data_IF_449712050486
#
_entry.id   IF_449712050486
#
_cell.length_a   1.000
_cell.length_b   1.000
_cell.length_c   1.000
_cell.angle_alpha   90.00
_cell.angle_beta   90.00
_cell.angle_gamma   90.00
#
_symmetry.space_group_name_H-M   'P 1'
#
loop_
_entity.id
_entity.type
_entity.pdbx_description
1 polymer ?
#
# COMPACT_ATOMS: atom_id res chain seq x y z
N UNK A 1 31.29 -3.41 60.01
CA UNK A 1 30.84 -2.76 59.07
C UNK A 1 31.30 -3.30 58.10
N UNK A 2 31.20 -4.68 57.18
CA UNK A 2 32.00 -5.19 56.23
C UNK A 2 30.68 -6.04 55.70
N UNK A 3 29.86 -6.59 55.80
CA UNK A 3 28.58 -7.29 55.11
C UNK A 3 27.83 -6.55 53.76
N UNK A 4 27.74 -5.21 53.96
CA UNK A 4 27.01 -4.82 52.62
C UNK A 4 27.54 -4.29 51.50
N UNK A 5 28.99 -4.88 51.40
CA UNK A 5 29.30 -4.63 50.04
C UNK A 5 29.77 -5.82 49.43
N UNK A 6 29.22 -6.86 49.72
CA UNK A 6 29.30 -8.20 48.91
C UNK A 6 27.64 -8.87 48.21
N UNK A 7 26.57 -7.76 48.82
CA UNK A 7 25.48 -7.91 48.12
C UNK A 7 25.18 -7.85 46.26
N UNK A 8 25.04 -9.01 45.52
CA UNK A 8 25.10 -8.37 44.27
C UNK A 8 23.30 -7.26 43.79
N UNK A 9 23.98 -6.56 43.38
CA UNK A 9 23.04 -5.49 42.72
C UNK A 9 21.26 -6.01 42.05
N UNK A 10 20.53 -6.53 42.90
CA UNK A 10 19.51 -7.22 42.54
C UNK A 10 18.65 -6.69 40.81
N UNK A 11 19.15 -5.87 40.57
CA UNK A 11 19.05 -5.12 39.45
C UNK A 11 19.61 -6.28 37.77
N UNK A 12 21.02 -6.37 38.51
CA UNK A 12 21.80 -7.43 37.50
C UNK A 12 21.32 -8.79 37.49
N UNK A 13 20.37 -9.28 38.49
CA UNK A 13 19.77 -10.69 37.97
C UNK A 13 18.23 -10.98 37.40
N UNK A 14 17.83 -9.69 37.74
CA UNK A 14 16.64 -9.22 36.76
C UNK A 14 16.74 -9.14 35.11
N UNK A 15 18.23 -8.56 35.39
CA UNK A 15 18.49 -8.08 33.57
C UNK A 15 19.02 -9.28 32.89
N UNK A 16 20.09 -10.46 33.85
CA UNK A 16 20.31 -11.72 33.74
C UNK A 16 19.13 -12.43 33.04
N UNK A 17 17.96 -12.64 34.40
CA UNK A 17 17.10 -13.41 33.83
C UNK A 17 16.18 -13.19 32.30
N UNK A 18 16.27 -11.50 32.61
CA UNK A 18 15.83 -11.55 31.08
C UNK A 18 16.60 -11.60 29.51
N UNK A 19 18.04 -11.51 30.09
CA UNK A 19 18.68 -12.07 29.29
C UNK A 19 18.46 -13.55 28.85
N UNK A 20 18.40 -14.54 29.94
CA UNK A 20 18.35 -15.90 29.85
C UNK A 20 16.50 -16.61 29.16
N UNK A 21 16.18 -15.56 29.32
CA UNK A 21 14.58 -15.70 28.63
C UNK A 21 14.48 -15.34 27.05
N UNK A 22 15.02 -14.21 26.64
CA UNK A 22 15.31 -13.85 25.46
C UNK A 22 15.52 -15.02 24.64
N UNK A 23 16.98 -15.57 25.15
CA UNK A 23 17.89 -16.45 24.58
C UNK A 23 17.19 -17.52 24.24
N UNK A 24 16.52 -18.13 25.26
CA UNK A 24 15.85 -19.03 24.85
C UNK A 24 14.30 -19.44 24.40
N UNK A 25 13.76 -18.31 24.20
CA UNK A 25 12.89 -17.40 23.11
C UNK A 25 13.18 -17.32 21.79
N UNK A 26 14.25 -16.36 21.67
CA UNK A 26 15.01 -16.60 20.27
C UNK A 26 15.83 -17.85 19.92
N UNK A 27 15.94 -18.77 20.47
CA UNK A 27 16.27 -20.85 19.56
C UNK A 27 15.05 -20.85 19.64
N UNK A 28 14.03 -20.82 20.39
CA UNK A 28 12.65 -21.25 20.21
C UNK A 28 12.19 -20.61 18.89
N UNK A 29 12.19 -19.72 18.61
CA UNK A 29 11.52 -18.70 17.59
C UNK A 29 11.73 -19.16 16.68
N UNK A 30 14.06 -19.31 16.50
CA UNK A 30 14.65 -19.84 14.81
C UNK A 30 14.30 -21.21 14.39
N UNK A 31 14.11 -22.29 15.50
CA UNK A 31 13.64 -23.71 15.29
C UNK A 31 11.72 -23.47 14.76
N UNK A 32 11.17 -22.89 15.26
CA UNK A 32 9.78 -22.87 14.60
C UNK A 32 9.97 -21.62 13.11
N UNK A 33 11.09 -20.75 12.75
CA UNK A 33 10.89 -20.27 11.52
C UNK A 33 11.67 -21.30 10.46
N UNK A 34 12.25 -21.91 10.90
CA UNK A 34 12.99 -23.19 10.27
C UNK A 34 11.99 -24.36 9.78
N UNK A 35 10.96 -24.38 10.67
CA UNK A 35 9.76 -25.73 10.54
C UNK A 35 9.19 -24.92 9.05
N UNK A 36 8.57 -23.94 9.39
CA UNK A 36 8.27 -22.85 8.90
C UNK A 36 8.67 -23.00 7.17
N UNK A 37 9.81 -22.40 7.01
CA UNK A 37 10.69 -22.30 5.59
C UNK A 37 10.29 -23.82 5.13
N UNK A 38 10.90 -24.80 5.86
CA UNK A 38 11.07 -26.03 5.58
C UNK A 38 9.36 -26.48 4.95
N UNK A 39 8.26 -26.13 5.62
CA UNK A 39 6.76 -26.07 4.95
C UNK A 39 6.60 -25.73 4.11
N UNK A 40 6.92 -24.64 4.24
CA UNK A 40 6.66 -23.90 2.85
C UNK A 40 7.40 -23.85 1.75
N UNK A 41 8.53 -25.10 1.61
CA UNK A 41 9.19 -25.37 0.54
C UNK A 41 8.78 -26.43 0.15
N UNK A 42 7.91 -27.97 1.03
CA UNK A 42 7.31 -28.07 0.92
C UNK A 42 6.43 -28.42 -0.14
N UNK A 43 5.31 -27.39 0.57
CA UNK A 43 4.06 -27.17 -0.21
C UNK A 43 4.37 -26.18 -1.68
N UNK A 44 5.73 -25.57 -1.84
CA UNK A 44 5.70 -25.23 -2.85
C UNK A 44 6.33 -26.19 -4.27
N UNK A 45 6.81 -26.97 -3.82
CA UNK A 45 7.15 -28.16 -4.13
C UNK A 45 6.06 -29.35 -4.67
N UNK A 46 4.98 -29.18 -4.13
CA UNK A 46 3.96 -30.14 -4.19
C UNK A 46 3.29 -29.19 -4.97
N UNK A 47 2.85 -28.10 -4.53
CA UNK A 47 1.90 -27.03 -5.53
C UNK A 47 2.21 -27.72 -7.09
N UNK A 48 3.66 -27.17 -7.13
CA UNK A 48 4.40 -27.26 -8.59
C UNK A 48 3.87 -28.71 -9.38
N UNK A 49 4.02 -29.50 -8.38
CA UNK A 49 3.58 -30.77 -8.72
C UNK A 49 2.29 -30.99 -9.35
N UNK A 50 1.12 -30.65 -8.35
CA UNK A 50 -0.05 -30.80 -8.62
C UNK A 50 -0.54 -29.98 -9.98
N UNK A 51 0.14 -28.99 -10.19
CA UNK A 51 -0.46 -28.24 -11.37
C UNK A 51 -0.10 -28.49 -12.69
N UNK A 52 1.36 -28.77 -12.59
CA UNK A 52 2.69 -29.17 -13.81
C UNK A 52 1.16 -30.33 -14.29
N UNK A 53 0.43 -31.37 -13.40
CA UNK A 53 -0.15 -32.78 -13.81
C UNK A 53 -1.60 -32.27 -14.35
N UNK A 54 -2.20 -30.77 -13.65
CA UNK A 54 -3.11 -30.44 -14.64
C UNK A 54 -2.63 -29.45 -15.75
N UNK A 55 -1.87 -28.99 -15.64
CA UNK A 55 -1.41 -28.02 -16.78
C UNK A 55 -1.41 -29.21 -18.37
N UNK A 56 -0.82 -30.36 -18.34
CA UNK A 56 -0.49 -31.48 -19.23
C UNK A 56 -1.85 -31.70 -19.19
N UNK A 57 -2.96 -31.91 -18.89
CA UNK A 57 -4.47 -32.60 -18.77
C UNK A 57 -5.15 -31.76 -19.85
N UNK A 58 -4.73 -30.30 -19.55
CA UNK A 58 -5.74 -28.94 -20.03
C UNK A 58 -5.34 -28.43 -21.35
N UNK A 59 -3.93 -28.63 -21.46
CA UNK A 59 -3.05 -28.00 -22.47
C UNK A 59 -3.30 -26.46 -22.89
N UNK A 60 -3.28 -25.99 -23.69
CA UNK A 60 -3.50 -24.85 -24.73
C UNK A 60 -5.56 -24.66 -23.94
N UNK A 61 -5.67 -25.07 -23.27
CA UNK A 61 -6.82 -24.26 -22.96
C UNK A 61 -6.90 -23.11 -21.50
N UNK A 62 -5.39 -23.36 -20.90
CA UNK A 62 -5.23 -22.67 -19.64
C UNK A 62 -4.74 -21.24 -20.19
N UNK A 63 -3.93 -21.04 -21.56
CA UNK A 63 -3.49 -20.06 -21.98
C UNK A 63 -4.48 -19.26 -22.82
N UNK A 64 -5.33 -19.94 -23.21
CA UNK A 64 -6.85 -18.81 -24.07
C UNK A 64 -7.13 -18.35 -23.12
N UNK A 65 -7.58 -18.77 -22.05
CA UNK A 65 -8.15 -18.26 -20.46
C UNK A 65 -7.33 -17.05 -19.41
N UNK A 66 -5.99 -17.05 -19.74
CA UNK A 66 -5.40 -16.21 -19.17
C UNK A 66 -5.95 -14.97 -18.85
N UNK A 67 -6.02 -14.17 -20.08
CA UNK A 67 -7.09 -12.72 -20.47
C UNK A 67 -8.05 -12.48 -19.92
N UNK A 68 -8.91 -13.78 -19.61
CA UNK A 68 -10.33 -14.11 -19.16
C UNK A 68 -10.19 -13.66 -17.37
N UNK A 69 -9.07 -14.68 -16.99
CA UNK A 69 -8.46 -14.31 -15.32
C UNK A 69 -7.68 -12.77 -15.18
N UNK A 70 -6.81 -12.47 -15.80
CA UNK A 70 -6.60 -11.21 -15.74
C UNK A 70 -7.14 -10.16 -15.45
N UNK A 71 -8.42 -10.20 -16.32
CA UNK A 71 -9.58 -9.24 -16.44
C UNK A 71 -10.38 -9.11 -15.00
N UNK A 72 -10.52 -10.69 -15.01
CA UNK A 72 -11.16 -10.71 -13.17
C UNK A 72 -10.60 -10.18 -12.14
N UNK A 73 -9.49 -10.35 -11.85
CA UNK A 73 -8.11 -9.91 -10.90
C UNK A 73 -8.28 -8.64 -11.04
N UNK A 74 -8.25 -7.74 -12.13
CA UNK A 74 -8.37 -6.45 -12.43
C UNK A 74 -9.43 -5.83 -12.55
N UNK A 75 -10.44 -6.06 -12.24
CA UNK A 75 -12.06 -5.66 -12.41
C UNK A 75 -12.36 -5.99 -10.51
N UNK A 76 -11.51 -7.04 -9.70
CA UNK A 76 -11.51 -7.18 -8.31
C UNK A 76 -10.78 -6.24 -7.47
N UNK A 77 -9.89 -5.54 -8.31
CA UNK A 77 -9.06 -4.62 -7.58
C UNK A 77 -9.64 -3.12 -7.85
N UNK A 78 -10.26 -3.22 -9.34
CA UNK A 78 -10.62 -1.73 -9.05
C UNK A 78 -12.40 -1.74 -8.18
N UNK A 79 -12.54 -2.85 -7.98
CA UNK A 79 -13.61 -2.61 -7.11
C UNK A 79 -13.36 -2.77 -5.52
N UNK A 80 -12.40 -2.75 -5.44
CA UNK A 80 -11.86 -2.41 -3.91
C UNK A 80 -11.24 -1.13 -3.73
N UNK A 81 -10.49 0.13 -5.09
CA UNK A 81 -10.65 1.42 -5.13
C UNK A 81 -11.54 1.82 -5.07
N UNK A 82 -12.50 1.38 -5.86
CA UNK A 82 -13.89 2.35 -5.82
C UNK A 82 -14.48 1.98 -4.74
N UNK A 83 -14.86 0.75 -4.23
CA UNK A 83 -15.28 0.84 -2.13
C UNK A 83 -14.84 1.70 -1.41
N UNK A 84 -13.17 1.65 -1.23
CA UNK A 84 -12.29 2.72 -0.35
C UNK A 84 -12.90 4.32 -1.00
N UNK A 85 -12.55 4.56 -2.27
CA UNK A 85 -12.93 5.79 -2.68
C UNK A 85 -14.29 6.63 -1.86
N UNK A 86 -15.51 5.28 -2.12
CA UNK A 86 -16.76 5.43 -2.06
C UNK A 86 -16.95 5.52 -0.46
N UNK A 87 -16.27 5.07 0.31
CA UNK A 87 -16.33 5.03 1.63
C UNK A 87 -15.45 6.64 1.92
N UNK A 88 -14.77 7.39 1.60
CA UNK A 88 -14.17 8.30 1.77
C UNK A 88 -14.70 9.74 1.32
N UNK A 89 -15.71 9.35 -0.03
CA UNK A 89 -16.61 9.93 -0.30
C UNK A 89 -17.73 10.06 0.74
N UNK A 90 -18.27 9.12 1.45
CA UNK A 90 -19.25 9.55 2.26
C UNK A 90 -19.06 9.69 3.68
N UNK A 91 -17.99 9.65 4.31
CA UNK A 91 -17.21 10.29 5.61
C UNK A 91 -17.10 12.05 5.10
N UNK A 92 -16.96 12.44 3.88
CA UNK A 92 -16.11 13.78 3.99
C UNK A 92 -17.95 14.20 3.36
N UNK A 93 -18.52 13.89 2.94
CA UNK A 93 -19.99 13.83 3.12
C UNK A 93 -21.15 14.30 4.18
N UNK A 94 -20.63 12.92 5.09
CA UNK A 94 -20.77 13.57 6.56
C UNK A 94 -20.11 14.65 7.53
N UNK A 95 -19.14 15.24 7.16
CA UNK A 95 -18.27 15.99 7.46
C UNK A 95 -18.84 17.21 6.94
N UNK A 96 -19.10 16.99 5.51
CA UNK A 96 -19.69 18.62 5.03
C UNK A 96 -21.17 19.01 5.64
N UNK A 97 -21.50 18.19 6.39
CA UNK A 97 -23.17 18.07 6.53
C UNK A 97 -23.21 18.68 8.37
N UNK A 98 -22.47 17.94 9.31
CA UNK A 98 -21.89 18.48 10.56
C UNK A 98 -21.37 19.30 10.23
N UNK A 99 -20.14 20.02 9.40
CA UNK A 99 -20.12 21.47 9.84
C UNK A 99 -21.33 22.49 9.20
N UNK A 100 -21.75 22.18 8.03
CA UNK A 100 -23.35 22.53 7.73
C UNK A 100 -24.25 22.76 9.19
N UNK A 101 -24.54 21.85 9.90
CA UNK A 101 -25.01 21.95 11.05
C UNK A 101 -24.78 22.92 11.99
N UNK A 102 -22.97 22.98 12.23
CA UNK A 102 -22.85 23.97 13.35
C UNK A 102 -22.71 25.02 13.02
N UNK A 103 -22.51 25.77 11.64
CA UNK A 103 -23.05 27.26 10.68
C UNK A 103 -24.09 27.75 11.69
N UNK A 104 -25.16 26.45 11.58
CA UNK A 104 -26.67 26.68 11.36
C UNK A 104 -27.03 26.85 12.76
N UNK A 105 -26.39 25.73 13.88
CA UNK A 105 -26.60 26.09 15.07
C UNK A 105 -25.97 27.21 15.83
N UNK A 106 -24.91 27.84 15.51
CA UNK A 106 -24.17 28.84 16.02
C UNK A 106 -25.46 30.46 15.34
N UNK A 107 -25.56 30.39 14.05
CA UNK A 107 -26.66 31.31 13.33
C UNK A 107 -28.04 31.11 14.22
N UNK A 108 -28.63 29.48 15.51
CA UNK A 108 -29.86 30.01 15.47
C UNK A 108 -29.57 30.34 17.20
N UNK A 109 -28.85 30.19 17.81
CA UNK A 109 -27.86 30.40 19.48
C UNK A 109 -27.92 32.30 19.10
N UNK A 110 -27.43 32.47 18.11
CA UNK A 110 -27.40 34.07 17.95
C UNK A 110 -29.01 34.78 17.69
N UNK A 111 -29.27 33.82 17.24
CA UNK A 111 -30.78 34.36 17.66
C UNK A 111 -31.42 34.66 18.24
N UNK A 112 -31.11 33.44 19.02
CA UNK A 112 -32.25 32.83 20.41
C UNK A 112 -31.69 34.27 21.10
N UNK A 113 -30.65 34.69 21.20
CA UNK A 113 -29.52 35.50 22.25
C UNK A 113 -29.84 36.80 22.30
N UNK A 114 -30.05 37.53 21.10
CA UNK A 114 -30.12 38.23 20.02
C UNK A 114 -29.81 39.55 21.29
N UNK A 115 -30.67 39.31 22.49
CA UNK A 115 -30.94 40.56 23.63
C UNK A 115 -29.65 40.56 24.43
N UNK A 116 -28.69 39.63 24.55
CA UNK A 116 -27.73 39.25 25.75
C UNK A 116 -26.71 39.37 24.20
N UNK A 117 -26.18 39.04 23.62
CA UNK A 117 -25.06 38.87 22.48
C UNK A 117 -25.04 39.55 21.89
N UNK A 118 -24.27 40.30 21.73
CA UNK A 118 -23.22 41.37 20.84
C UNK A 118 -22.62 40.93 19.76
N UNK A 119 -23.55 41.47 18.06
CA UNK A 119 -21.68 40.80 17.18
C UNK A 119 -20.94 41.57 17.35
N UNK A 120 -19.92 40.98 18.67
CA UNK A 120 -18.94 41.21 18.29
C UNK A 120 -17.76 41.11 17.69
N UNK A 121 -16.39 41.09 17.95
CA UNK A 121 -14.84 40.86 16.61
C UNK A 121 -15.14 39.44 16.65
N UNK A 122 -15.06 38.85 18.40
CA UNK A 122 -14.98 37.06 19.01
C UNK A 122 -15.56 36.25 18.18
N UNK A 123 -17.01 36.59 17.58
CA UNK A 123 -18.56 35.66 17.07
C UNK A 123 -18.34 36.30 15.39
N UNK A 124 -17.59 37.12 14.72
CA UNK A 124 -17.14 37.45 13.32
C UNK A 124 -16.31 36.58 13.60
N UNK A 125 -15.27 36.04 13.82
CA UNK A 125 -14.24 35.28 13.63
C UNK A 125 -14.45 34.01 13.69
N UNK A 126 -15.28 33.47 15.01
CA UNK A 126 -15.42 32.10 14.85
C UNK A 126 -17.02 31.82 13.43
N UNK A 127 -17.48 33.05 13.56
CA UNK A 127 -18.61 32.55 11.90
C UNK A 127 -17.99 32.46 10.93
N UNK A 128 -16.62 33.43 10.40
CA UNK A 128 -15.78 33.39 9.55
C UNK A 128 -14.68 31.98 9.49
N UNK A 129 -14.61 31.55 10.31
CA UNK A 129 -13.65 30.05 10.75
C UNK A 129 -14.83 29.07 10.06
N UNK A 130 -15.75 29.08 10.93
CA UNK A 130 -17.37 28.14 10.55
C UNK A 130 -17.27 28.05 9.01
N UNK A 131 -17.37 29.26 8.76
CA UNK A 131 -18.05 29.23 7.02
C UNK A 131 -16.70 28.70 6.50
N UNK A 132 -15.30 28.81 6.42
CA UNK A 132 -14.20 28.42 6.21
C UNK A 132 -13.85 27.07 5.82
N UNK A 133 -14.35 26.32 7.10
CA UNK A 133 -14.65 25.12 7.30
C UNK A 133 -15.48 24.82 6.47
N UNK A 134 -17.27 25.15 6.28
CA UNK A 134 -17.73 24.47 5.61
C UNK A 134 -17.75 24.51 4.19
N UNK A 135 -16.63 25.41 3.43
CA UNK A 135 -15.96 25.79 2.20
C UNK A 135 -15.37 24.78 1.98
N UNK A 136 -14.15 24.35 3.15
CA UNK A 136 -12.87 23.26 3.03
C UNK A 136 -14.12 21.87 2.83
N UNK A 137 -14.88 21.39 3.65
CA UNK A 137 -15.42 20.57 3.82
C UNK A 137 -16.35 20.41 2.16
N UNK A 138 -17.13 21.26 2.11
CA UNK A 138 -17.38 20.91 0.22
C UNK A 138 -16.23 20.82 -0.71
N UNK A 139 -15.48 21.49 -0.34
CA UNK A 139 -14.60 21.20 -1.72
C UNK A 139 -13.89 19.46 -1.49
N UNK A 140 -13.66 19.07 -0.22
CA UNK A 140 -13.16 17.96 0.47
C UNK A 140 -14.49 17.10 -0.56
N UNK A 141 -15.31 17.30 -0.12
CA UNK A 141 -16.68 16.60 -0.70
C UNK A 141 -16.53 16.09 -2.31
N UNK A 142 -16.39 17.50 -2.93
CA UNK A 142 -16.33 17.65 -4.23
C UNK A 142 -15.34 16.66 -5.01
N UNK A 143 -13.77 17.10 -4.38
CA UNK A 143 -12.52 16.09 -5.14
C UNK A 143 -12.98 14.87 -4.41
N UNK A 144 -13.57 14.13 -3.47
CA UNK A 144 -13.55 12.84 -3.12
C UNK A 144 -14.87 11.96 -4.17
N UNK A 145 -15.84 12.57 -4.61
CA UNK A 145 -16.82 12.67 -5.33
C UNK A 145 -16.36 12.39 -6.73
N UNK A 146 -15.55 13.78 -7.35
CA UNK A 146 -15.23 13.45 -8.75
C UNK A 146 -14.11 11.71 -8.53
N UNK A 147 -13.19 11.91 -7.81
CA UNK A 147 -12.23 10.43 -7.75
C UNK A 147 -13.22 8.84 -7.52
N UNK A 148 -14.46 8.97 -6.52
CA UNK A 148 -15.04 8.20 -6.66
C UNK A 148 -15.81 7.89 -8.00
N UNK A 149 -15.94 8.76 -8.66
CA UNK A 149 -16.95 9.10 -9.62
C UNK A 149 -15.45 8.13 -10.94
N UNK A 150 -14.83 8.84 -11.19
CA UNK A 150 -13.75 8.23 -11.72
C UNK A 150 -13.36 6.59 -11.69
N UNK A 151 -12.87 6.21 -10.00
CA UNK A 151 -13.26 4.77 -9.72
C UNK A 151 -14.27 3.80 -9.96
N UNK A 152 -15.54 4.36 -10.19
CA UNK A 152 -16.38 3.74 -10.31
C UNK A 152 -16.79 3.45 -11.90
N UNK A 153 -16.27 4.47 -13.03
CA UNK A 153 -16.45 4.24 -14.20
C UNK A 153 -14.79 3.30 -14.39
N UNK A 154 -13.78 3.34 -14.23
CA UNK A 154 -12.82 2.35 -14.14
C UNK A 154 -13.28 0.87 -13.89
N UNK A 155 -14.03 0.58 -12.55
CA UNK A 155 -14.62 -0.66 -12.10
C UNK A 155 -15.69 -1.07 -13.51
N UNK A 156 -16.93 -0.30 -13.99
CA UNK A 156 -17.68 -0.81 -15.09
C UNK A 156 -16.85 -1.12 -15.98
N UNK A 157 -15.79 -0.36 -16.64
CA UNK A 157 -14.93 -0.59 -17.54
C UNK A 157 -14.71 -2.64 -17.58
N UNK A 158 -13.99 -2.41 -16.46
CA UNK A 158 -13.46 -3.53 -16.29
C UNK A 158 -14.11 -4.92 -16.09
N UNK A 159 -15.52 -4.49 -15.49
CA UNK A 159 -16.71 -5.70 -15.46
C UNK A 159 -17.16 -5.91 -16.46
N UNK A 160 -17.12 -4.69 -17.68
CA UNK A 160 -17.82 -4.92 -19.23
C UNK A 160 -16.83 -5.69 -20.05
N UNK A 161 -15.51 -5.83 -19.40
CA UNK A 161 -14.09 -6.67 -20.45
C UNK A 161 -14.11 -7.87 -19.67
N UNK A 162 -14.54 -8.08 -18.36
CA UNK A 162 -14.56 -9.40 -18.20
C UNK A 162 -16.08 -10.40 -18.77
N UNK A 163 -17.35 -9.69 -18.84
CA UNK A 163 -18.31 -10.16 -18.91
C UNK A 163 -18.28 -10.55 -20.90
N UNK A 164 -17.57 -9.72 -21.55
CA UNK A 164 -17.35 -9.87 -22.77
C UNK A 164 -16.07 -10.98 -22.98
N UNK A 165 -15.38 -11.15 -22.07
CA UNK A 165 -14.36 -12.22 -22.63
C UNK A 165 -14.65 -13.38 -21.86
N UNK A 166 -15.83 -13.46 -20.58
CA UNK A 166 -16.87 -14.84 -20.13
C UNK A 166 -17.50 -15.02 -21.56
N UNK A 167 -18.57 -14.72 -22.16
CA UNK A 167 -19.05 -14.79 -23.06
C UNK A 167 -18.29 -15.64 -24.26
N UNK A 168 -17.29 -14.93 -24.61
CA UNK A 168 -15.93 -15.21 -25.91
C UNK A 168 -15.34 -16.69 -25.69
N UNK A 169 -15.11 -17.07 -24.24
CA UNK A 169 -14.58 -18.07 -23.81
C UNK A 169 -15.36 -19.15 -22.85
N UNK A 170 -16.14 -18.90 -22.73
CA UNK A 170 -17.35 -19.53 -21.66
C UNK A 170 -17.22 -21.00 -21.21
N UNK A 171 -16.75 -21.70 -22.71
CA UNK A 171 -16.09 -23.13 -22.56
C UNK A 171 -14.91 -23.36 -22.36
N UNK A 172 -13.82 -22.88 -22.65
CA UNK A 172 -12.41 -23.22 -22.38
C UNK A 172 -12.17 -22.33 -20.49
N UNK A 173 -12.86 -20.94 -19.93
CA UNK A 173 -13.29 -21.16 -18.63
C UNK A 173 -13.66 -22.48 -17.85
N UNK A 174 -14.66 -23.23 -18.49
CA UNK A 174 -15.13 -24.12 -17.48
C UNK A 174 -14.27 -25.35 -17.50
N UNK A 175 -13.60 -25.62 -18.45
CA UNK A 175 -12.88 -26.91 -18.62
C UNK A 175 -11.38 -26.48 -17.89
N UNK A 176 -11.22 -25.53 -17.71
CA UNK A 176 -9.87 -24.78 -17.25
C UNK A 176 -9.85 -24.64 -15.62
N UNK A 177 -11.19 -23.85 -15.03
CA UNK A 177 -11.62 -23.74 -13.95
C UNK A 177 -10.64 -24.75 -12.74
N UNK A 178 -10.73 -26.33 -13.10
CA UNK A 178 -9.88 -26.97 -11.95
C UNK A 178 -8.45 -26.60 -12.14
N UNK A 179 -7.62 -25.65 -12.81
CA UNK A 179 -6.54 -25.95 -12.74
C UNK A 179 -6.50 -24.62 -11.97
N UNK A 180 -7.56 -23.34 -12.07
CA UNK A 180 -7.09 -21.59 -11.67
C UNK A 180 -7.53 -22.19 -9.82
N UNK A 181 -8.48 -22.33 -9.88
CA UNK A 181 -9.00 -23.40 -8.40
C UNK A 181 -8.12 -23.74 -7.79
N UNK A 182 -7.01 -25.00 -7.87
CA UNK A 182 -5.72 -25.11 -7.60
C UNK A 182 -4.84 -24.40 -7.56
N UNK A 183 -4.66 -23.26 -8.21
CA UNK A 183 -3.13 -22.93 -8.21
C UNK A 183 -3.96 -21.52 -7.31
N UNK A 184 -4.99 -21.11 -7.29
CA UNK A 184 -5.92 -20.28 -6.49
C UNK A 184 -5.51 -20.82 -4.34
N UNK A 185 -5.98 -22.21 -4.83
CA UNK A 185 -5.63 -22.82 -3.28
C UNK A 185 -4.29 -22.86 -2.68
N UNK A 186 -3.61 -23.17 -3.81
CA UNK A 186 -2.15 -22.97 -3.68
C UNK A 186 -0.94 -22.05 -3.48
N UNK A 187 -1.70 -20.78 -4.10
CA UNK A 187 -1.73 -19.39 -3.81
C UNK A 187 -1.89 -18.86 -2.11
N UNK A 188 -3.46 -19.48 -1.42
CA UNK A 188 -3.50 -19.07 -0.20
C UNK A 188 -2.36 -19.82 0.53
N UNK A 189 -2.65 -21.01 0.78
CA UNK A 189 -1.47 -21.97 1.34
C UNK A 189 0.01 -21.24 1.75
N UNK A 190 0.47 -20.51 0.34
CA UNK A 190 1.64 -20.19 0.17
C UNK A 190 2.05 -18.87 0.92
N UNK A 191 0.66 -18.46 0.78
CA UNK A 191 0.67 -17.09 1.11
C UNK A 191 0.36 -17.33 2.62
N UNK A 192 -0.57 -17.58 3.45
CA UNK A 192 -0.42 -18.12 5.06
C UNK A 192 0.83 -18.56 5.22
N UNK A 193 1.62 -19.16 4.99
CA UNK A 193 3.11 -19.74 5.08
C UNK A 193 3.85 -18.10 4.86
N UNK A 194 4.12 -17.75 4.10
CA UNK A 194 4.88 -16.93 4.00
C UNK A 194 4.41 -15.62 5.36
N UNK A 195 3.24 -15.19 5.64
CA UNK A 195 2.77 -14.53 6.53
C UNK A 195 3.26 -15.23 7.68
N UNK A 196 3.28 -16.38 8.03
CA UNK A 196 3.65 -16.72 9.29
C UNK A 196 5.36 -16.63 9.39
N UNK A 197 6.01 -16.86 8.38
CA UNK A 197 7.74 -16.73 8.13
C UNK A 197 7.81 -15.04 8.51
N UNK A 198 6.97 -14.01 7.99
CA UNK A 198 7.09 -12.64 8.16
C UNK A 198 7.41 -11.86 9.55
N UNK A 199 6.12 -12.61 10.23
CA UNK A 199 5.41 -12.80 11.33
C UNK A 199 6.60 -13.21 13.02
N UNK A 200 7.29 -14.61 12.21
CA UNK A 200 8.10 -15.50 13.17
C UNK A 200 9.75 -14.15 13.23
N UNK A 201 9.76 -13.64 11.88
CA UNK A 201 11.13 -12.91 11.51
C UNK A 201 10.88 -11.58 12.15
N UNK A 202 10.02 -11.24 12.28
CA UNK A 202 9.54 -9.74 13.04
C UNK A 202 9.77 -10.05 14.62
N UNK A 203 9.02 -11.25 15.42
CA UNK A 203 9.16 -12.11 16.57
C UNK A 203 10.20 -11.74 16.86
N UNK A 204 11.53 -12.48 16.04
CA UNK A 204 12.92 -13.04 16.34
C UNK A 204 13.62 -11.09 16.45
N UNK A 205 13.02 -10.70 15.56
CA UNK A 205 13.61 -9.14 15.41
C UNK A 205 13.38 -8.34 16.96
N UNK A 206 12.04 -8.25 16.93
CA UNK A 206 12.14 -8.00 18.47
C UNK A 206 12.76 -8.71 19.86
N UNK A 207 12.74 -9.90 19.88
CA UNK A 207 13.27 -10.43 20.75
C UNK A 207 14.98 -10.02 20.75
N UNK A 208 14.90 -10.00 19.65
CA UNK A 208 16.77 -9.68 19.67
C UNK A 208 17.23 -8.30 20.13
N UNK A 209 15.86 -7.75 20.01
CA UNK A 209 16.11 -6.00 20.68
C UNK A 209 16.05 -5.94 21.66
N UNK A 210 15.39 -6.91 22.73
CA UNK A 210 15.02 -7.17 23.85
C UNK A 210 16.23 -7.57 24.30
N UNK A 211 16.96 -8.69 24.19
CA UNK A 211 18.30 -8.53 24.16
C UNK A 211 19.14 -8.02 24.22
N UNK A 212 19.62 -7.31 23.09
CA UNK A 212 20.35 -6.37 23.19
C UNK A 212 20.03 -4.97 24.24
N UNK A 213 18.86 -4.53 24.76
CA UNK A 213 18.48 -3.89 25.64
C UNK A 213 18.89 -4.30 26.61
N UNK A 214 18.69 -5.65 27.13
CA UNK A 214 18.80 -6.14 28.75
C UNK A 214 20.48 -6.05 28.85
N UNK A 215 21.40 -6.49 27.60
CA UNK A 215 23.06 -6.01 27.70
C UNK A 215 23.04 -4.45 28.02
N UNK A 216 22.86 -3.56 26.86
CA UNK A 216 23.16 -2.48 27.62
C UNK A 216 22.75 -1.85 29.07
N UNK A 217 21.54 -2.44 29.15
CA UNK A 217 21.32 -2.18 30.89
C UNK A 217 22.48 -2.82 31.82
N UNK A 218 22.45 -4.02 31.52
CA UNK A 218 23.77 -4.62 32.34
C UNK A 218 25.01 -3.80 32.13
N UNK A 219 25.88 -3.35 30.90
CA UNK A 219 26.24 -2.14 30.90
C UNK A 219 26.10 -0.45 31.71
N UNK A 220 25.06 -0.70 31.50
CA UNK A 220 24.78 1.02 32.51
C UNK A 220 24.77 0.75 33.86
N UNK A 221 24.72 -0.79 34.64
CA UNK A 221 24.46 -0.70 36.13
C UNK A 221 25.94 -1.13 36.50
N UNK A 222 26.82 -1.74 35.28
CA UNK A 222 27.85 -2.16 35.67
C UNK A 222 28.99 -0.65 35.71
N UNK A 223 28.55 0.25 34.61
CA UNK A 223 29.55 1.54 34.58
C UNK A 223 29.23 2.44 35.94
N UNK A 224 27.41 2.43 36.29
CA UNK A 224 27.14 2.77 37.53
C UNK A 224 27.83 2.59 38.84
N UNK A 225 28.35 1.35 39.00
CA UNK A 225 28.81 0.48 39.89
C UNK A 225 29.98 1.53 39.94
N UNK A 226 31.05 0.99 38.68
CA UNK A 226 32.54 1.30 38.49
C UNK A 226 32.47 3.03 38.65
N UNK A 227 31.14 3.85 38.51
CA UNK A 227 31.40 5.39 39.17
C UNK A 227 31.46 5.81 40.24
N UNK A 228 30.45 4.68 40.92
CA UNK A 228 30.25 4.86 42.40
C UNK A 228 31.29 4.71 43.49
N UNK A 229 32.34 3.19 43.09
CA UNK A 229 33.63 2.94 43.58
C UNK A 229 34.62 4.19 43.43
N UNK A 230 34.54 4.81 42.05
CA UNK A 230 35.85 5.84 41.48
C UNK A 230 35.56 7.33 42.26
N UNK A 231 33.95 7.78 43.03
CA UNK A 231 33.15 8.62 43.79
C UNK A 231 33.52 8.84 45.24
N UNK A 232 33.25 7.36 45.67
CA UNK A 232 33.89 6.85 46.83
C UNK A 232 35.20 6.70 47.53
N UNK A 233 36.55 7.76 46.65
CA UNK A 233 37.83 7.28 46.79
C UNK A 233 38.44 6.28 47.07
N UNK A 234 37.84 4.72 47.33
CA UNK A 234 38.34 3.47 47.18
C UNK A 234 39.75 3.02 46.44
N UNK A 235 39.63 4.25 45.46
CA UNK A 235 40.90 3.73 44.53
C UNK A 235 41.76 4.72 44.51
N UNK A 236 42.47 5.21 45.58
CA UNK A 236 43.76 5.92 45.97
C UNK A 236 45.03 4.80 45.75
N UNK A 237 44.81 3.77 46.24
CA UNK A 237 46.08 2.79 47.08
C UNK A 237 46.49 1.76 45.89
N UNK A 238 45.17 1.03 45.13
CA UNK A 238 45.61 -0.30 44.39
C UNK A 238 45.24 -0.35 43.00
N UNK A 239 45.93 -0.51 41.81
CA UNK A 239 44.94 -1.11 40.71
C UNK A 239 44.50 0.17 39.23
N UNK A 240 45.65 0.54 38.88
CA UNK A 240 45.59 1.23 37.52
C UNK A 240 45.02 0.44 36.33
N UNK A 241 44.89 -0.89 36.46
CA UNK A 241 44.21 -1.80 35.45
C UNK A 241 42.85 -1.53 35.23
N UNK A 242 42.03 -1.14 36.51
CA UNK A 242 40.33 -0.86 36.49
C UNK A 242 39.99 0.74 36.14
N UNK A 243 41.04 1.77 35.70
CA UNK A 243 40.92 2.57 35.49
C UNK A 243 41.14 2.73 34.02
N UNK A 244 41.18 1.77 32.74
CA UNK A 244 41.56 2.15 31.39
C UNK A 244 39.85 2.06 30.85
N UNK A 245 39.81 2.76 29.68
CA UNK A 245 38.42 2.57 29.09
C UNK A 245 38.04 0.97 28.47
N UNK A 246 37.08 0.20 29.00
CA UNK A 246 37.21 -1.61 28.74
C UNK A 246 37.36 -1.23 27.06
N UNK A 247 38.29 -2.60 26.60
CA UNK A 247 38.29 -2.53 25.16
C UNK A 247 36.90 -3.10 24.84
N UNK A 248 36.35 -3.16 23.64
CA UNK A 248 34.92 -3.61 23.20
C UNK A 248 35.28 -4.78 23.54
N UNK A 249 34.10 -5.16 23.71
CA UNK A 249 33.87 -6.97 24.45
C UNK A 249 34.05 -7.65 23.50
N UNK A 250 34.60 -8.91 23.84
CA UNK A 250 35.09 -9.92 22.89
C UNK A 250 33.63 -10.03 21.72
N UNK A 251 33.31 -10.11 20.61
CA UNK A 251 32.18 -10.29 19.63
C UNK A 251 31.65 -8.77 19.47
N UNK A 252 32.52 -7.49 19.99
CA UNK A 252 32.12 -6.23 19.20
C UNK A 252 32.67 -5.68 18.19
N UNK A 253 33.50 -6.43 17.81
CA UNK A 253 34.55 -5.72 16.53
C UNK A 253 34.04 -5.67 15.11
N UNK A 254 32.30 -6.25 15.21
CA UNK A 254 31.81 -6.80 13.63
C UNK A 254 30.38 -5.89 13.66
N UNK A 255 30.46 -4.64 13.87
CA UNK A 255 29.11 -3.85 13.69
C UNK A 255 29.30 -2.94 12.33
N UNK A 256 30.85 -2.92 11.88
CA UNK A 256 30.29 -2.20 10.20
C UNK A 256 30.68 -2.77 9.04
N UNK A 257 29.38 -2.49 8.43
CA UNK A 257 29.61 -3.21 7.48
C UNK A 257 30.59 -4.05 6.63
N UNK A 258 30.24 -4.93 6.58
CA UNK A 258 31.14 -6.02 5.66
C UNK A 258 29.79 -7.48 5.42
N UNK A 259 29.15 -7.09 4.03
CA UNK A 259 28.68 -8.04 3.14
C UNK A 259 29.28 -9.56 3.01
N UNK A 260 30.17 -10.46 4.21
CA UNK A 260 30.64 -11.11 3.67
C UNK A 260 30.61 -12.43 5.08
N UNK A 261 29.32 -13.60 5.05
CA UNK A 261 29.55 -14.58 5.32
C UNK A 261 28.39 -15.16 6.13
N UNK A 262 27.30 -15.58 5.42
CA UNK A 262 25.93 -16.14 6.07
C UNK A 262 25.39 -16.66 4.46
N UNK A 263 25.77 -17.54 3.95
CA UNK A 263 25.18 -18.44 2.98
C UNK A 263 23.77 -19.13 2.86
N UNK A 264 23.27 -18.88 4.18
CA UNK A 264 21.96 -19.14 4.56
C UNK A 264 20.99 -17.62 4.54
N UNK A 265 21.83 -16.43 4.83
CA UNK A 265 20.82 -15.21 4.72
C UNK A 265 20.78 -15.26 3.52
N UNK A 266 21.17 -15.36 2.49
CA UNK A 266 21.23 -15.00 0.91
C UNK A 266 19.78 -15.59 0.49
N UNK A 267 19.58 -16.39 0.99
CA UNK A 267 18.60 -17.72 0.50
C UNK A 267 16.90 -17.09 0.50
N UNK A 268 16.80 -16.69 2.18
CA UNK A 268 15.53 -16.29 2.91
C UNK A 268 15.67 -14.56 1.89
N UNK A 269 16.25 -13.86 2.04
CA UNK A 269 16.74 -12.49 0.89
C UNK A 269 15.98 -13.06 -0.39
N UNK A 270 16.08 -14.02 -1.17
CA UNK A 270 15.93 -14.64 -2.51
C UNK A 270 14.52 -14.65 -2.77
N UNK A 271 13.84 -15.75 -1.44
CA UNK A 271 12.60 -16.16 -1.22
C UNK A 271 11.38 -14.74 -0.74
N UNK A 272 12.16 -13.99 -0.55
CA UNK A 272 11.19 -12.48 -0.27
C UNK A 272 11.09 -11.45 -1.55
N UNK A 273 11.84 -11.84 -2.85
CA UNK A 273 11.76 -11.49 -4.13
C UNK A 273 12.04 -12.52 -4.88
N UNK A 274 11.08 -13.54 -4.91
CA UNK A 274 10.62 -14.59 -5.69
C UNK A 274 9.59 -14.30 -5.93
N UNK A 275 8.85 -13.26 -6.92
CA UNK A 275 7.21 -13.51 -7.05
C UNK A 275 7.14 -14.92 -7.35
N UNK A 276 6.43 -15.85 -6.76
CA UNK A 276 6.15 -16.81 -6.56
C UNK A 276 5.20 -17.53 -7.80
N UNK A 277 4.41 -16.60 -8.29
CA UNK A 277 3.85 -16.22 -9.86
C UNK A 277 4.52 -16.72 -10.96
N UNK A 278 5.41 -15.97 -10.80
CA UNK A 278 6.81 -16.09 -11.92
C UNK A 278 7.18 -17.40 -11.62
N UNK A 279 7.48 -17.90 -10.58
CA UNK A 279 7.86 -19.69 -10.15
C UNK A 279 6.82 -20.48 -10.56
N UNK A 280 5.79 -20.18 -10.75
CA UNK A 280 4.55 -21.29 -11.19
C UNK A 280 4.52 -21.36 -12.74
N UNK A 281 4.17 -20.06 -12.86
CA UNK A 281 3.97 -19.97 -14.93
C UNK A 281 5.60 -20.07 -15.27
N UNK A 282 7.02 -20.04 -14.59
CA UNK A 282 7.98 -21.39 -15.28
C UNK A 282 7.97 -22.19 -15.47
N UNK A 283 7.35 -22.92 -14.64
CA UNK A 283 6.94 -24.43 -15.06
C UNK A 283 6.13 -24.69 -16.09
N UNK A 284 5.63 -23.75 -16.99
CA UNK A 284 5.22 -23.80 -17.95
C UNK A 284 5.81 -23.55 -19.32
N UNK A 285 7.07 -23.04 -19.42
CA UNK A 285 8.06 -22.52 -20.46
C UNK A 285 8.79 -23.88 -20.74
N UNK A 286 8.88 -25.12 -20.17
CA UNK A 286 10.08 -25.42 -19.97
C UNK A 286 9.67 -27.14 -20.75
N UNK A 287 8.34 -27.47 -21.56
CA UNK A 287 7.69 -28.60 -21.67
C UNK A 287 7.36 -28.06 -23.07
N UNK A 288 8.51 -27.22 -23.73
CA UNK A 288 8.46 -27.14 -25.24
C UNK A 288 9.56 -27.99 -25.64
N UNK A 289 10.11 -29.11 -26.29
CA UNK A 289 11.46 -29.95 -26.65
C UNK A 289 11.50 -29.44 -28.18
N UNK A 290 12.10 -28.45 -28.55
CA UNK A 290 12.90 -28.59 -29.72
C UNK A 290 11.57 -28.92 -31.45
N UNK A 291 11.08 -27.49 -31.62
CA UNK A 291 11.11 -27.35 -33.26
C UNK A 291 11.86 -25.86 -33.64
N UNK A 292 13.08 -26.41 -34.47
CA UNK A 292 13.43 -25.39 -35.55
C UNK A 292 12.29 -24.01 -35.57
N UNK A 293 13.09 -22.61 -35.96
CA UNK A 293 13.29 -21.61 -36.94
C UNK A 293 12.42 -21.67 -37.89
N UNK A 294 11.18 -20.17 -37.08
CA UNK A 294 10.42 -19.90 -38.59
C UNK A 294 10.58 -18.41 -38.00
N UNK A 295 10.98 -17.47 -39.18
CA UNK A 295 11.24 -16.18 -38.89
C UNK A 295 9.39 -15.76 -38.75
N UNK A 296 8.62 -15.06 -37.83
CA UNK A 296 7.53 -14.82 -37.97
C UNK A 296 7.57 -13.60 -37.52
N UNK A 297 7.48 -11.99 -38.55
CA UNK A 297 7.33 -10.82 -38.03
C UNK A 297 6.31 -10.76 -36.95
N UNK A 298 6.16 -10.28 -36.19
CA UNK A 298 4.98 -9.87 -35.23
C UNK A 298 4.64 -8.51 -35.63
N UNK A 299 2.97 -8.86 -36.57
CA UNK A 299 2.18 -7.86 -36.90
C UNK A 299 1.78 -7.45 -35.82
N UNK A 300 1.72 -5.96 -35.05
CA UNK A 300 1.36 -5.50 -33.89
C UNK A 300 0.30 -4.80 -35.00
N UNK A 301 -0.69 -5.61 -34.59
CA UNK A 301 -2.54 -5.25 -34.98
C UNK A 301 -2.57 -4.24 -33.93
N UNK A 302 -1.92 -3.05 -34.35
CA UNK A 302 -2.63 -1.65 -33.84
C UNK A 302 -4.46 -2.03 -34.37
N UNK A 303 -5.23 -1.15 -32.71
CA UNK A 303 -6.86 -1.82 -32.86
C UNK A 303 -7.13 -0.57 -34.09
N UNK A 304 -7.82 -0.75 -35.43
CA UNK A 304 -8.17 0.36 -35.56
C UNK A 304 -9.18 0.64 -35.52
N UNK A 305 -9.46 0.35 -33.79
CA UNK A 305 -10.50 1.08 -33.43
C UNK A 305 -10.12 2.17 -32.88
N UNK A 306 -9.21 2.21 -32.28
CA UNK A 306 -8.31 3.69 -31.48
C UNK A 306 -8.57 4.75 -32.31
N UNK A 307 -8.29 5.09 -33.88
CA UNK A 307 -7.96 6.04 -34.53
C UNK A 307 -9.22 6.86 -34.82
N UNK A 308 -10.50 5.71 -34.21
CA UNK A 308 -11.30 7.01 -34.44
C UNK A 308 -12.09 7.29 -33.30
N UNK A 309 -11.44 7.01 -32.23
CA UNK A 309 -11.94 7.92 -30.84
C UNK A 309 -11.37 9.04 -30.79
N UNK A 310 -10.12 8.85 -31.17
CA UNK A 310 -9.32 10.21 -31.51
C UNK A 310 -9.81 11.54 -32.51
N UNK A 311 -10.21 11.08 -33.39
CA UNK A 311 -10.80 12.40 -34.38
C UNK A 311 -11.94 12.58 -33.77
N UNK A 312 -12.93 11.86 -33.17
CA UNK A 312 -13.75 12.50 -32.34
C UNK A 312 -13.32 13.12 -31.56
N UNK A 313 -12.46 12.56 -30.20
CA UNK A 313 -12.54 13.16 -29.84
C UNK A 313 -12.01 15.25 -29.71
N UNK A 314 -10.97 15.04 -30.89
CA UNK A 314 -10.07 16.51 -31.40
C UNK A 314 -11.59 17.52 -32.13
N UNK A 315 -12.76 16.48 -32.97
CA UNK A 315 -14.09 17.42 -33.21
C UNK A 315 -14.53 18.17 -31.46
N UNK A 316 -14.33 17.45 -30.65
CA UNK A 316 -15.05 18.33 -29.36
C UNK A 316 -14.53 18.97 -28.94
N UNK A 317 -13.17 18.91 -28.64
CA UNK A 317 -11.92 20.08 -28.64
C UNK A 317 -12.58 20.76 -29.62
N UNK A 318 -12.55 21.02 -30.64
CA UNK A 318 -12.95 22.19 -31.71
C UNK A 318 -14.14 22.76 -31.01
N UNK A 319 -14.94 21.87 -31.27
CA UNK A 319 -16.76 22.47 -31.19
C UNK A 319 -16.32 22.97 -29.63
N UNK A 320 -15.60 22.94 -28.37
CA UNK A 320 -15.88 23.80 -27.11
C UNK A 320 -15.12 24.78 -27.13
N UNK A 321 -14.01 25.10 -28.16
CA UNK A 321 -13.12 25.75 -28.54
C UNK A 321 -14.28 27.00 -29.14
N UNK A 322 -15.03 26.87 -30.08
CA UNK A 322 -15.55 27.48 -31.02
C UNK A 322 -16.91 27.72 -30.19
N UNK A 323 -17.66 26.91 -29.50
CA UNK A 323 -18.63 27.06 -28.33
C UNK A 323 -17.92 28.30 -27.37
N UNK A 324 -16.60 28.60 -26.46
CA UNK A 324 -16.70 28.93 -26.13
C UNK A 324 -16.56 30.38 -26.23
N UNK A 325 -16.46 30.50 -27.77
CA UNK A 325 -16.40 32.10 -27.81
C UNK A 325 -17.66 33.03 -28.09
N UNK A 326 -18.00 33.47 -26.51
CA UNK A 326 -19.33 33.85 -26.47
C UNK A 326 -19.68 34.84 -27.96
N UNK A 327 -21.05 34.19 -28.41
CA UNK A 327 -21.75 34.98 -29.70
C UNK A 327 -22.21 36.47 -29.36
N UNK A 328 -20.95 37.51 -30.07
CA UNK A 328 -21.84 38.77 -29.50
C UNK A 328 -22.41 39.09 -31.27
N UNK A 329 -23.48 38.51 -30.75
CA UNK A 329 -24.64 39.46 -31.62
C UNK A 329 -25.41 40.08 -30.70
N UNK A 330 -25.68 41.11 -30.80
CA UNK A 330 -25.89 42.57 -29.69
C UNK A 330 -27.63 42.10 -29.84
N UNK A 331 -28.02 42.44 -28.46
CA UNK A 331 -29.68 42.99 -28.29
C UNK A 331 -30.40 42.06 -27.40
N UNK A 332 -31.08 41.94 -25.66
CA UNK A 332 -31.95 41.83 -25.32
C UNK A 332 -32.66 40.04 -25.71
N UNK A 333 -32.05 39.45 -25.28
CA UNK A 333 -32.82 38.11 -25.59
C UNK A 333 -32.11 36.85 -24.89
N UNK A 334 -32.77 36.56 -23.53
CA UNK A 334 -32.49 35.45 -22.27
C UNK A 334 -32.30 34.34 -23.11
N UNK A 335 -32.93 34.07 -23.97
CA UNK A 335 -33.58 32.45 -24.75
C UNK A 335 -32.22 32.22 -25.45
N UNK A 336 -31.29 32.50 -25.90
CA UNK A 336 -30.49 32.15 -26.78
C UNK A 336 -29.24 31.88 -26.21
N UNK A 337 -29.27 33.15 -24.90
CA UNK A 337 -27.92 32.57 -23.72
C UNK A 337 -28.34 31.09 -23.15
N UNK A 338 -29.55 31.01 -22.77
CA UNK A 338 -29.37 29.68 -22.36
C UNK A 338 -29.40 28.74 -23.18
N UNK A 339 -29.63 28.85 -24.14
CA UNK A 339 -29.58 27.39 -24.86
C UNK A 339 -28.20 27.41 -25.46
N UNK A 340 -27.26 28.32 -25.82
CA UNK A 340 -25.64 28.09 -26.01
C UNK A 340 -24.80 27.82 -24.38
N UNK A 341 -25.25 28.43 -23.34
CA UNK A 341 -25.05 27.90 -22.17
C UNK A 341 -24.84 26.64 -22.01
N UNK A 342 -26.33 26.28 -22.17
CA UNK A 342 -26.91 24.34 -22.43
C UNK A 342 -26.13 23.43 -23.23
N UNK A 343 -25.76 24.08 -24.89
CA UNK A 343 -24.85 23.23 -25.64
C UNK A 343 -23.28 23.11 -24.84
N UNK A 344 -23.06 24.42 -24.51
CA UNK A 344 -21.65 24.65 -24.14
C UNK A 344 -21.22 23.85 -22.98
N UNK A 345 -22.38 23.03 -21.97
CA UNK A 345 -21.96 22.46 -21.12
C UNK A 345 -22.52 21.42 -21.25
N UNK A 346 -23.19 21.12 -22.17
CA UNK A 346 -23.42 19.52 -22.83
C UNK A 346 -22.36 19.06 -23.45
N UNK A 347 -21.52 19.64 -24.08
CA UNK A 347 -20.24 19.35 -24.95
C UNK A 347 -18.99 19.06 -24.25
N UNK A 348 -18.93 20.44 -23.08
CA UNK A 348 -18.09 20.11 -22.27
C UNK A 348 -17.82 18.72 -21.46
N UNK A 349 -19.25 18.62 -20.69
CA UNK A 349 -19.77 17.74 -20.12
C UNK A 349 -18.94 16.36 -20.91
N UNK A 350 -19.78 16.51 -22.15
CA UNK A 350 -19.53 15.27 -22.87
C UNK A 350 -18.06 14.73 -23.11
N UNK A 351 -17.47 16.12 -23.11
CA UNK A 351 -15.77 15.96 -23.63
C UNK A 351 -14.83 15.58 -22.44
N UNK A 352 -15.28 16.09 -21.21
CA UNK A 352 -15.07 15.36 -19.85
C UNK A 352 -15.12 14.30 -19.38
N UNK A 353 -15.98 13.37 -19.81
CA UNK A 353 -16.83 11.93 -20.08
C UNK A 353 -15.91 11.22 -21.09
N UNK A 354 -15.52 11.50 -22.38
CA UNK A 354 -14.85 11.11 -22.76
C UNK A 354 -13.34 10.96 -22.50
N UNK A 355 -12.79 12.41 -21.94
CA UNK A 355 -11.35 12.66 -21.38
C UNK A 355 -11.19 11.30 -20.44
N UNK A 356 -12.06 11.43 -19.56
CA UNK A 356 -12.14 10.35 -18.46
C UNK A 356 -12.00 8.73 -18.90
N UNK A 357 -13.27 8.61 -19.64
CA UNK A 357 -12.99 7.05 -20.41
C UNK A 357 -11.74 7.27 -21.07
N UNK A 358 -10.54 7.72 -21.60
CA UNK A 358 -9.67 7.95 -22.46
C UNK A 358 -8.48 7.35 -21.60
N UNK A 359 -8.87 8.77 -20.02
CA UNK A 359 -7.60 8.51 -19.10
C UNK A 359 -8.02 7.11 -18.33
N UNK A 360 -9.27 6.38 -17.93
CA UNK A 360 -9.48 4.96 -18.08
C UNK A 360 -9.05 4.15 -18.34
N UNK A 361 -9.40 3.77 -19.64
CA UNK A 361 -8.42 2.79 -20.58
C UNK A 361 -6.70 3.06 -20.35
N UNK A 362 -6.15 4.45 -20.33
CA UNK A 362 -4.97 4.08 -20.49
C UNK A 362 -3.90 3.70 -18.89
N UNK A 363 -4.94 3.90 -18.05
CA UNK A 363 -4.83 3.38 -16.75
C UNK A 363 -4.78 1.96 -16.90
N UNK A 364 -6.11 1.46 -17.19
CA UNK A 364 -6.40 0.17 -17.38
C UNK A 364 -5.32 -0.72 -18.16
N UNK A 365 -4.39 -0.38 -19.16
CA UNK A 365 -3.32 -0.68 -19.64
C UNK A 365 -2.53 -0.15 -18.80
N UNK A 366 -2.11 0.34 -18.12
CA UNK A 366 -0.76 0.52 -17.11
C UNK A 366 -0.93 -0.57 -15.83
N UNK A 367 -2.06 -1.12 -15.49
CA UNK A 367 -2.52 -1.96 -14.71
C UNK A 367 -1.73 -3.33 -15.24
N UNK A 368 -2.22 -3.28 -16.89
CA UNK A 368 -1.73 -5.15 -17.36
C UNK A 368 -0.09 -4.97 -17.37
N UNK A 369 0.87 -3.62 -17.19
CA UNK A 369 2.12 -3.58 -17.68
C UNK A 369 2.86 -3.69 -16.26
N UNK A 370 2.08 -3.06 -15.18
CA UNK A 370 2.68 -2.89 -14.38
C UNK A 370 2.55 -3.64 -12.91
N UNK A 371 3.28 -4.94 -13.21
CA UNK A 371 2.97 -6.02 -12.13
C UNK A 371 4.46 -5.50 -11.19
N UNK A 372 4.51 -4.61 -10.69
CA UNK A 372 5.21 -3.88 -9.72
C UNK A 372 4.63 -3.09 -8.95
N UNK A 373 5.00 -3.16 -7.92
CA UNK A 373 4.28 -2.13 -6.93
C UNK A 373 4.57 -0.75 -7.11
N UNK A 374 3.48 0.09 -7.29
CA UNK A 374 3.17 1.39 -6.76
C UNK A 374 3.99 1.70 -5.35
N UNK A 375 4.81 2.48 -5.58
CA UNK A 375 5.49 2.71 -3.98
C UNK A 375 4.71 3.88 -3.39
N UNK A 376 3.86 3.99 -2.60
CA UNK A 376 3.03 5.24 -2.36
C UNK A 376 3.67 6.47 -1.81
N UNK A 377 3.73 7.21 -3.17
CA UNK A 377 4.55 8.47 -2.50
C UNK A 377 3.39 9.70 -1.82
N UNK A 378 2.94 9.35 -0.30
CA UNK A 378 2.58 10.12 0.86
C UNK A 378 3.78 11.48 0.83
N UNK A 379 3.39 12.49 -0.16
CA UNK A 379 4.17 13.62 0.54
C UNK A 379 2.90 14.55 1.54
N UNK A 380 3.94 14.16 3.04
CA UNK A 380 3.37 14.76 4.12
C UNK A 380 3.85 16.40 3.94
N UNK A 381 2.37 17.15 4.00
CA UNK A 381 3.00 18.41 3.93
C UNK A 381 2.48 18.30 5.45
N UNK A 382 3.52 18.90 6.57
CA UNK A 382 3.40 18.90 7.67
C UNK A 382 4.66 20.36 7.93
N UNK A 383 4.36 21.51 7.33
CA UNK A 383 4.82 22.69 7.47
C UNK A 383 5.06 22.91 9.57
N UNK A 384 5.75 23.06 10.08
CA UNK A 384 5.51 23.43 11.54
C UNK A 384 6.07 25.10 11.16
N UNK A 385 5.37 26.24 11.80
CA UNK A 385 5.45 27.50 12.07
C UNK A 385 6.21 27.32 13.16
N UNK A 386 7.64 28.01 13.01
CA UNK A 386 8.50 28.67 14.12
C UNK A 386 7.93 29.71 14.54
N UNK A 387 7.68 29.65 15.79
CA UNK A 387 7.57 31.32 16.71
C UNK A 387 8.59 31.51 16.97
N UNK A 388 9.24 32.68 16.44
CA UNK A 388 10.28 33.80 17.27
C UNK A 388 9.70 34.29 18.55
#
# INVERSE_FOLDING_TARGET
MEEEENDLDPRIQIELEKLNTATDEINKLEIELDEANTTFRMILNESTRRLKVLSKKLGSCIDRVRPYFAAVELAKKAQQECQKAAVIFQRANEIHAAAKETVALAEQRFMSNKHEWQFDNAWQEMLNHATIKVMEAENQKADSGREHQKRAMLFNAAEQKVQQLEDRLRRHIIKARPYFDEKALCQEQLGTQKERIESLQDQINKTKFSYSEALKKLEQISNEIHMKRKSLGIIESENELLTRPREPGVGAELCENSSSSSSQIDFTTKLQSLDFNLELDKCEERSMGSISGTTSSAVSEKDENEDLDDEYLDELKLKVKELAIRPIDGGEGKSTDEMWESELKHTVDKLDHMLLMQECAKELNSYSTDGKPVQDTFKTNEEIPQTN
#
